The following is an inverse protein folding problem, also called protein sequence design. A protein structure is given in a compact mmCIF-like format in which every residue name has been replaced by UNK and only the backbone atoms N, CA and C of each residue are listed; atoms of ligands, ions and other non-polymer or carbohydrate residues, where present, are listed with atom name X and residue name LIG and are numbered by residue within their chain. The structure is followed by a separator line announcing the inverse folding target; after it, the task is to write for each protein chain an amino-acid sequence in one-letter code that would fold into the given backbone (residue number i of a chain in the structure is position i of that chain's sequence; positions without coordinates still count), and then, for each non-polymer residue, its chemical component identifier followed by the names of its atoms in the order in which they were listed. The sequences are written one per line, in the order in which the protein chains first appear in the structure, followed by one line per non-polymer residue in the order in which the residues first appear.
data_IF_268124714766
#
_entry.id   IF_268124714766
#
_cell.length_a   1.000
_cell.length_b   1.000
_cell.length_c   1.000
_cell.angle_alpha   90.00
_cell.angle_beta   90.00
_cell.angle_gamma   90.00
#
_symmetry.space_group_name_H-M   'P 1'
#
loop_
_entity.id
_entity.type
_entity.pdbx_description
1 polymer ?
#
# COMPACT_ATOMS: atom_id res chain seq x y z
N UNK A 1 34.88 4.39 -13.92
CA UNK A 1 33.23 4.06 -14.66
C UNK A 1 31.88 3.95 -13.96
N UNK A 2 31.88 3.40 -12.62
CA UNK A 2 31.12 3.34 -11.53
C UNK A 2 30.89 4.75 -10.50
N UNK A 3 32.34 5.44 -10.85
CA UNK A 3 31.86 6.93 -9.77
C UNK A 3 31.13 7.95 -10.57
N UNK A 4 31.88 7.92 -12.12
CA UNK A 4 30.60 8.57 -12.76
C UNK A 4 29.35 8.21 -13.04
N UNK A 5 29.40 7.20 -13.27
CA UNK A 5 28.12 6.36 -12.99
C UNK A 5 27.10 6.92 -11.91
N UNK A 6 27.28 6.99 -11.01
CA UNK A 6 26.84 7.40 -9.60
C UNK A 6 26.43 9.40 -10.00
N UNK A 7 27.89 9.80 -10.36
CA UNK A 7 27.64 11.23 -10.59
C UNK A 7 26.51 11.66 -11.38
N UNK A 8 26.51 10.68 -12.37
CA UNK A 8 25.27 11.24 -13.58
C UNK A 8 23.86 10.63 -13.23
N UNK A 9 23.91 10.15 -11.99
CA UNK A 9 22.21 9.12 -11.57
C UNK A 9 21.94 10.20 -10.66
N UNK A 10 23.15 11.36 -9.90
CA UNK A 10 22.06 11.74 -8.57
C UNK A 10 22.01 12.86 -9.37
N UNK A 11 22.24 13.35 -10.71
CA UNK A 11 21.58 15.34 -11.14
C UNK A 11 20.37 14.88 -12.16
N UNK A 12 19.73 13.78 -12.40
CA UNK A 12 18.63 13.54 -13.35
C UNK A 12 17.84 12.60 -12.08
N UNK A 13 16.76 13.39 -12.94
CA UNK A 13 15.04 13.01 -12.32
C UNK A 13 14.89 11.42 -12.45
N UNK A 14 14.34 11.23 -11.48
CA UNK A 14 14.60 9.29 -11.50
C UNK A 14 12.36 9.65 -11.10
N UNK A 15 11.75 8.50 -11.86
CA UNK A 15 10.73 8.24 -11.64
C UNK A 15 10.85 6.87 -10.82
N UNK A 16 10.09 6.80 -9.68
CA UNK A 16 10.47 5.62 -8.70
C UNK A 16 8.78 5.31 -8.26
N UNK A 17 8.29 4.04 -7.74
CA UNK A 17 7.64 3.51 -7.13
C UNK A 17 7.50 4.33 -5.91
N UNK A 18 8.43 4.12 -4.74
CA UNK A 18 8.35 4.43 -3.39
C UNK A 18 9.39 5.37 -3.02
N UNK A 19 9.51 6.48 -2.27
CA UNK A 19 10.74 6.71 -1.65
C UNK A 19 10.75 6.69 0.20
N UNK A 20 11.46 6.82 0.46
CA UNK A 20 11.85 6.75 2.12
C UNK A 20 12.72 8.21 2.34
N UNK A 21 11.92 8.44 4.06
CA UNK A 21 12.26 9.79 4.13
C UNK A 21 13.74 9.41 5.39
N UNK A 22 13.80 7.74 5.65
CA UNK A 22 14.58 7.54 6.65
C UNK A 22 15.99 7.08 6.02
N UNK A 23 15.88 6.02 5.18
CA UNK A 23 16.79 5.20 4.36
C UNK A 23 17.97 6.60 3.64
N UNK A 24 18.94 6.50 3.77
CA UNK A 24 19.77 7.39 3.22
C UNK A 24 20.80 6.24 2.02
N UNK A 25 19.79 6.01 0.80
CA UNK A 25 20.48 5.36 -0.14
C UNK A 25 20.93 6.60 -0.95
N UNK A 26 22.30 7.01 -0.94
CA UNK A 26 22.92 7.73 -1.65
C UNK A 26 22.14 8.49 -2.91
N UNK A 27 21.35 8.43 -3.21
CA UNK A 27 20.25 9.13 -4.11
C UNK A 27 19.94 10.34 -3.22
N UNK A 28 19.93 11.57 -4.29
CA UNK A 28 19.17 12.37 -3.77
C UNK A 28 17.96 11.95 -3.66
N UNK A 29 17.11 12.31 -2.35
CA UNK A 29 15.86 12.31 -2.44
C UNK A 29 14.98 13.30 -3.45
N UNK A 30 15.71 14.21 -3.64
CA UNK A 30 14.97 15.35 -4.63
C UNK A 30 15.10 15.12 -6.12
N UNK A 31 15.40 14.59 -6.68
CA UNK A 31 15.30 14.07 -7.68
C UNK A 31 14.46 12.81 -7.89
N UNK A 32 13.71 11.98 -6.69
CA UNK A 32 12.88 11.04 -6.81
C UNK A 32 11.51 11.54 -7.28
N UNK A 33 11.10 11.69 -8.66
CA UNK A 33 9.27 11.53 -8.83
C UNK A 33 8.85 10.25 -8.27
N UNK A 34 8.08 11.00 -7.68
CA UNK A 34 6.94 9.25 -7.24
C UNK A 34 6.15 9.10 -8.17
N UNK A 35 5.49 7.89 -8.79
CA UNK A 35 4.95 7.61 -9.89
C UNK A 35 3.60 6.59 -9.48
N UNK A 36 2.62 6.18 -10.11
CA UNK A 36 1.33 5.52 -9.50
C UNK A 36 2.36 4.07 -9.82
N UNK A 37 2.08 3.09 -8.55
CA UNK A 37 2.49 1.56 -8.56
C UNK A 37 2.26 0.69 -9.88
N UNK A 38 2.70 -0.28 -10.36
CA UNK A 38 2.40 -1.48 -10.99
C UNK A 38 1.15 -2.06 -10.14
N UNK A 39 0.87 -2.10 -9.20
CA UNK A 39 -0.07 -3.02 -8.53
C UNK A 39 -1.30 -2.03 -8.87
N UNK A 40 -1.09 -0.70 -9.18
CA UNK A 40 -2.51 0.25 -9.85
C UNK A 40 -3.06 0.06 -11.01
N UNK A 41 -2.52 -1.11 -11.73
CA UNK A 41 -2.49 -1.67 -13.72
C UNK A 41 -3.09 -2.99 -12.86
N UNK A 42 -2.24 -4.03 -12.69
CA UNK A 42 -2.27 -5.27 -12.05
C UNK A 42 -1.04 -6.16 -11.64
N UNK A 43 -1.43 -6.73 -10.64
CA UNK A 43 -0.17 -7.69 -10.25
C UNK A 43 -1.07 -9.38 -10.06
N UNK A 44 -0.73 -9.74 -11.06
CA UNK A 44 -1.32 -11.00 -10.98
C UNK A 44 -0.48 -11.93 -10.02
N UNK A 45 0.60 -12.02 -9.97
CA UNK A 45 1.42 -12.66 -8.84
C UNK A 45 1.10 -12.66 -7.61
N UNK A 46 0.39 -11.86 -7.23
CA UNK A 46 -0.15 -12.07 -6.08
C UNK A 46 -1.46 -12.14 -5.98
N UNK A 47 -1.96 -12.59 -6.93
CA UNK A 47 -3.85 -12.91 -7.43
C UNK A 47 -4.55 -11.90 -6.96
N UNK A 48 -4.08 -10.74 -7.23
CA UNK A 48 -4.64 -8.94 -7.12
C UNK A 48 -5.63 -8.92 -8.42
N UNK A 49 -5.03 -9.57 -9.50
CA UNK A 49 -5.82 -9.02 -10.54
C UNK A 49 -5.70 -7.68 -11.12
N UNK A 50 -6.45 -7.42 -11.84
CA UNK A 50 -6.57 -6.20 -12.29
C UNK A 50 -7.11 -4.83 -11.40
N UNK A 51 -6.50 -3.71 -11.28
CA UNK A 51 -7.25 -2.75 -10.16
C UNK A 51 -8.71 -2.44 -10.23
N UNK A 52 -9.03 -2.27 -10.90
CA UNK A 52 -10.91 -1.47 -11.17
C UNK A 52 -11.02 -2.57 -10.68
N UNK A 53 -11.09 -4.49 -11.24
CA UNK A 53 -12.06 -5.56 -11.07
C UNK A 53 -11.77 -5.46 -9.34
N UNK A 54 -10.42 -5.40 -8.82
CA UNK A 54 -9.60 -5.39 -6.96
C UNK A 54 -10.97 -4.58 -6.44
N UNK A 55 -10.83 -3.28 -6.78
CA UNK A 55 -11.39 -1.67 -6.10
C UNK A 55 -12.45 -2.40 -6.10
N UNK A 56 -13.73 -2.27 -6.59
CA UNK A 56 -14.35 -3.14 -6.54
C UNK A 56 -15.26 -4.23 -5.66
N UNK A 57 -14.43 -5.64 -6.33
CA UNK A 57 -14.61 -6.38 -5.03
C UNK A 57 -14.56 -6.03 -3.82
N UNK A 58 -13.19 -5.58 -3.65
CA UNK A 58 -13.31 -4.88 -1.77
C UNK A 58 -14.09 -3.79 -1.08
N UNK A 59 -14.26 -3.07 -2.16
CA UNK A 59 -15.51 -2.50 -1.67
C UNK A 59 -16.69 -2.92 -1.43
N UNK A 60 -17.01 -3.83 -1.95
CA UNK A 60 -18.25 -4.67 -2.13
C UNK A 60 -18.33 -5.72 -1.31
N UNK A 61 -16.81 -5.86 -0.79
CA UNK A 61 -16.83 -6.83 0.35
C UNK A 61 -17.04 -5.79 1.51
N UNK A 62 -16.30 -4.71 1.27
CA UNK A 62 -16.72 -3.70 2.84
C UNK A 62 -18.16 -3.20 3.28
N UNK A 63 -18.38 -3.20 2.08
CA UNK A 63 -20.05 -3.03 2.26
C UNK A 63 -20.84 -3.83 2.56
N UNK A 64 -20.92 -4.78 2.71
CA UNK A 64 -21.55 -6.49 2.77
C UNK A 64 -21.79 -6.14 4.53
N UNK A 65 -21.10 -6.12 5.17
CA UNK A 65 -20.51 -6.32 6.60
C UNK A 65 -20.95 -4.83 7.16
N UNK A 66 -21.43 -4.47 8.06
CA UNK A 66 -21.51 -3.06 9.03
C UNK A 66 -20.50 -2.90 9.93
N UNK A 67 -19.82 -1.70 10.31
CA UNK A 67 -18.50 -1.83 10.97
C UNK A 67 -19.17 -2.41 12.34
N UNK A 68 -19.63 -2.19 13.02
CA UNK A 68 -20.24 -2.50 14.32
C UNK A 68 -20.20 -4.91 13.98
N UNK A 69 -20.15 -5.33 13.42
CA UNK A 69 -20.35 -6.38 13.25
C UNK A 69 -19.45 -7.49 13.00
N UNK A 70 -18.01 -6.37 12.57
CA UNK A 70 -16.43 -7.10 12.67
C UNK A 70 -16.02 -7.30 13.56
N UNK A 71 -14.94 -8.41 13.20
CA UNK A 71 -14.36 -8.77 14.42
C UNK A 71 -13.50 -7.60 15.15
N UNK A 72 -13.55 -7.06 16.48
CA UNK A 72 -12.96 -5.96 16.48
C UNK A 72 -11.46 -6.12 17.38
N UNK A 73 -10.84 -6.94 16.15
CA UNK A 73 -9.02 -7.32 16.15
C UNK A 73 -8.71 -6.37 15.14
N UNK A 74 -7.30 -6.41 15.82
CA UNK A 74 -5.78 -5.53 14.62
C UNK A 74 -5.28 -6.79 13.80
N UNK A 75 -5.70 -6.80 13.01
CA UNK A 75 -5.63 -8.03 11.62
C UNK A 75 -4.64 -7.70 10.83
N UNK A 76 -4.18 -8.79 10.07
CA UNK A 76 -2.60 -9.17 9.40
C UNK A 76 -2.69 -10.13 8.90
N UNK A 77 -1.82 -10.28 7.85
CA UNK A 77 -1.60 -11.57 7.25
C UNK A 77 -0.60 -11.27 6.12
N UNK A 78 0.61 -12.28 6.10
CA UNK A 78 1.65 -11.89 5.08
C UNK A 78 3.21 -12.92 5.59
N UNK A 79 4.09 -12.48 4.89
CA UNK A 79 5.32 -13.04 4.99
C UNK A 79 6.00 -11.86 6.32
N UNK A 80 6.99 -13.26 7.43
CA UNK A 80 7.84 -11.89 8.16
C UNK A 80 8.94 -11.62 7.74
N UNK A 81 9.18 -10.62 7.03
CA UNK A 81 10.30 -10.06 6.42
C UNK A 81 11.15 -8.89 7.14
N UNK A 82 10.45 -8.25 8.25
CA UNK A 82 11.25 -7.28 9.11
C UNK A 82 10.94 -7.18 10.79
N UNK A 83 11.16 -6.14 10.99
CA UNK A 83 11.16 -6.51 12.99
C UNK A 83 9.88 -6.23 13.07
N UNK A 84 9.15 -5.13 12.31
CA UNK A 84 7.72 -4.75 12.28
C UNK A 84 6.96 -5.77 12.70
N UNK A 85 6.88 -6.89 11.62
CA UNK A 85 5.54 -7.47 11.32
C UNK A 85 6.27 -8.88 12.81
N UNK A 86 6.76 -8.77 13.27
CA UNK A 86 7.69 -9.73 14.16
C UNK A 86 7.02 -9.13 15.32
N UNK A 87 7.35 -7.96 15.39
CA UNK A 87 6.63 -7.33 16.61
C UNK A 87 5.24 -7.58 16.59
N UNK A 88 4.28 -6.90 15.91
CA UNK A 88 3.29 -7.60 16.10
C UNK A 88 2.53 -8.81 16.00
N UNK A 89 3.46 -9.86 15.17
CA UNK A 89 3.06 -11.06 15.88
C UNK A 89 3.11 -11.37 17.57
N UNK A 90 4.32 -10.74 18.33
CA UNK A 90 4.80 -10.99 19.57
C UNK A 90 3.46 -10.70 20.44
N UNK A 91 2.73 -9.42 19.77
CA UNK A 91 1.66 -8.71 20.43
C UNK A 91 0.63 -10.04 20.31
N UNK A 92 0.40 -10.65 18.96
CA UNK A 92 -0.81 -11.37 18.60
C UNK A 92 -1.01 -12.62 19.62
N UNK A 93 0.52 -12.88 19.74
CA UNK A 93 0.55 -14.08 21.09
C UNK A 93 0.36 -13.78 22.10
N UNK A 94 0.58 -12.77 22.54
CA UNK A 94 0.64 -12.30 24.16
C UNK A 94 -1.26 -11.80 24.67
N UNK A 95 -1.60 -10.85 23.33
CA UNK A 95 -2.79 -10.28 23.58
C UNK A 95 -3.86 -10.84 22.47
N UNK A 96 -4.32 -12.28 22.35
CA UNK A 96 -4.78 -12.97 21.14
C UNK A 96 -6.21 -12.47 20.88
N UNK A 97 -6.62 -11.66 21.64
CA UNK A 97 -8.25 -10.96 21.77
C UNK A 97 -8.35 -9.24 21.03
N UNK A 98 -6.74 -8.77 21.03
CA UNK A 98 -6.69 -7.80 20.49
C UNK A 98 -6.00 -7.31 19.40
N UNK A 99 -5.51 -8.83 18.75
CA UNK A 99 -4.51 -8.46 17.72
C UNK A 99 -4.29 -10.09 17.28
N UNK A 100 -4.71 -10.07 15.09
CA UNK A 100 -4.86 -11.63 15.08
C UNK A 100 -3.87 -11.50 14.24
N UNK A 101 -2.63 -11.17 14.32
CA UNK A 101 -1.43 -11.18 13.20
C UNK A 101 -0.52 -12.89 12.89
N UNK A 102 -0.65 -12.85 11.80
CA UNK A 102 -0.06 -14.52 11.38
C UNK A 102 0.39 -14.60 10.24
N UNK A 103 1.74 -15.49 10.04
CA UNK A 103 2.27 -15.46 9.09
C UNK A 103 1.60 -16.31 7.78
N UNK A 104 1.98 -16.22 6.75
CA UNK A 104 1.12 -16.86 5.09
C UNK A 104 2.33 -17.55 5.10
N UNK A 105 2.10 -18.95 5.35
CA UNK A 105 2.56 -20.08 4.35
C UNK A 105 2.95 -19.90 3.11
N UNK A 106 4.35 -19.89 2.59
CA UNK A 106 5.07 -19.42 1.45
C UNK A 106 5.81 -20.98 0.90
N UNK A 107 5.35 -21.67 0.16
CA UNK A 107 6.36 -22.92 -0.56
C UNK A 107 6.59 -21.67 -1.75
N UNK A 108 8.12 -22.19 -1.53
CA UNK A 108 8.99 -21.07 -2.15
C UNK A 108 9.41 -21.75 -3.47
N UNK A 109 8.86 -21.77 -4.31
CA UNK A 109 8.64 -22.07 -5.67
C UNK A 109 8.08 -20.82 -6.15
N UNK A 110 8.46 -19.84 -6.92
CA UNK A 110 7.59 -18.93 -8.18
C UNK A 110 6.75 -18.88 -8.78
N UNK A 111 5.76 -20.25 -9.05
CA UNK A 111 4.85 -20.84 -9.54
C UNK A 111 4.05 -21.10 -8.18
N UNK A 112 4.57 -21.32 -7.38
CA UNK A 112 3.42 -21.72 -6.03
C UNK A 112 3.46 -20.82 -4.62
N UNK A 113 2.23 -19.77 -5.17
CA UNK A 113 1.50 -19.26 -4.37
C UNK A 113 0.35 -20.81 -4.02
N UNK A 114 1.00 -21.90 -4.18
CA UNK A 114 -0.07 -22.79 -3.78
C UNK A 114 -0.56 -22.59 -2.03
N UNK A 115 -1.42 -21.99 -2.04
CA UNK A 115 -2.07 -21.96 -1.23
C UNK A 115 -3.69 -23.35 -1.41
N UNK A 116 -2.55 -24.06 -0.86
CA UNK A 116 -3.39 -25.04 -1.05
C UNK A 116 -4.42 -24.87 0.51
N UNK A 117 -5.25 -25.09 0.01
CA UNK A 117 -6.44 -25.64 1.05
C UNK A 117 -6.48 -25.22 2.32
N UNK A 118 -5.46 -24.52 3.21
CA UNK A 118 -5.87 -24.45 4.32
C UNK A 118 -6.21 -23.16 5.12
N UNK A 119 -6.34 -22.88 6.20
CA UNK A 119 -6.92 -22.00 6.47
C UNK A 119 -6.04 -20.93 7.30
N UNK A 120 -4.84 -21.04 6.51
CA UNK A 120 -3.64 -20.15 6.33
C UNK A 120 -4.40 -18.81 5.37
N UNK A 121 -4.54 -19.24 4.21
CA UNK A 121 -4.98 -17.90 3.14
C UNK A 121 -6.30 -17.04 3.29
N UNK A 122 -5.85 -15.96 3.56
CA UNK A 122 -6.92 -14.55 3.74
C UNK A 122 -6.51 -13.94 2.40
N UNK A 123 -8.13 -13.75 1.72
CA UNK A 123 -8.31 -12.76 0.59
C UNK A 123 -8.08 -11.60 1.02
N UNK A 124 -7.85 -10.33 0.23
CA UNK A 124 -8.06 -9.28 0.47
C UNK A 124 -9.66 -8.38 0.82
N UNK A 125 -10.30 -8.65 0.39
CA UNK A 125 -12.10 -8.99 0.85
C UNK A 125 -12.08 -9.25 2.23
N UNK A 126 -11.71 -10.42 2.52
CA UNK A 126 -11.39 -10.79 4.34
C UNK A 126 -11.19 -10.38 4.69
N UNK A 127 -10.34 -9.62 4.74
CA UNK A 127 -9.75 -8.31 5.50
C UNK A 127 -10.99 -7.68 6.18
N UNK A 128 -11.74 -7.21 5.48
CA UNK A 128 -13.30 -6.25 5.30
C UNK A 128 -13.86 -7.23 6.60
N UNK A 129 -13.32 -8.46 7.23
CA UNK A 129 -14.72 -9.09 8.30
C UNK A 129 -13.82 -8.16 9.62
N UNK A 130 -12.80 -7.31 9.45
CA UNK A 130 -12.15 -6.91 10.92
C UNK A 130 -12.23 -5.33 11.19
N UNK A 131 -12.74 -4.81 12.15
CA UNK A 131 -12.94 -3.46 12.43
C UNK A 131 -11.36 -3.08 12.44
N UNK A 132 -9.97 -3.13 12.40
CA UNK A 132 -9.01 -2.58 12.71
C UNK A 132 -8.03 -3.34 11.77
N UNK A 133 -7.47 -2.46 11.10
CA UNK A 133 -6.30 -3.33 9.98
C UNK A 133 -5.27 -3.16 9.86
N UNK A 134 -4.11 -3.67 10.25
CA UNK A 134 -2.67 -3.18 10.26
C UNK A 134 -2.14 -2.87 8.80
N UNK A 135 -1.64 -2.08 8.56
CA UNK A 135 -0.64 -2.41 7.25
C UNK A 135 0.92 -1.54 7.80
N UNK A 136 1.64 -2.74 7.43
CA UNK A 136 2.90 -2.73 8.16
C UNK A 136 3.71 -3.07 6.76
N UNK A 137 4.79 -1.82 6.68
CA UNK A 137 5.53 -2.04 6.09
C UNK A 137 6.30 -3.40 5.76
N UNK A 138 7.24 -3.76 4.67
CA UNK A 138 7.94 -4.78 3.81
C UNK A 138 9.38 -4.55 4.73
N UNK A 139 10.20 -5.29 3.22
CA UNK A 139 11.56 -4.72 3.65
C UNK A 139 12.15 -3.29 2.77
N UNK A 140 11.15 -2.62 1.87
CA UNK A 140 10.62 -1.59 1.47
C UNK A 140 9.50 -1.17 2.24
N UNK A 141 8.53 -0.18 1.10
CA UNK A 141 6.98 0.08 1.14
C UNK A 141 6.32 -1.59 1.31
N UNK A 142 5.04 -1.60 1.52
CA UNK A 142 3.80 -2.60 0.67
C UNK A 142 2.75 -1.69 0.33
N UNK A 143 3.13 -2.12 -0.90
CA UNK A 143 1.79 -1.62 -1.55
C UNK A 143 -0.27 -2.17 -1.20
N UNK A 144 -0.07 -2.32 -0.05
CA UNK A 144 -1.05 -3.01 0.44
C UNK A 144 -2.10 -2.47 0.66
N UNK A 145 -1.46 -0.84 0.99
CA UNK A 145 -2.30 -0.21 2.06
C UNK A 145 -3.86 0.27 1.70
N UNK A 146 -3.83 0.42 -0.08
CA UNK A 146 -4.79 1.24 -0.76
C UNK A 146 -6.17 0.16 -0.53
N UNK A 147 -5.63 -1.55 -0.71
CA UNK A 147 -6.77 -2.47 -0.72
C UNK A 147 -7.12 -2.26 0.82
N UNK A 148 -6.30 -1.86 1.90
CA UNK A 148 -6.71 -1.71 3.42
C UNK A 148 -7.81 -1.17 3.32
N UNK A 149 -7.52 0.31 2.92
CA UNK A 149 -8.30 1.27 2.92
C UNK A 149 -9.82 1.41 2.64
N UNK A 150 -10.21 0.32 1.31
CA UNK A 150 -10.94 -0.04 0.77
C UNK A 150 -12.27 -0.58 1.32
N UNK A 151 -11.96 -1.54 2.22
CA UNK A 151 -12.95 -2.21 3.55
C UNK A 151 -13.45 -1.13 4.03
N UNK A 152 -12.91 -0.06 4.29
CA UNK A 152 -14.12 0.73 5.44
C UNK A 152 -13.82 0.51 6.93
N UNK A 153 -12.82 0.17 6.96
CA UNK A 153 -12.26 -0.21 8.47
C UNK A 153 -11.01 0.88 8.51
N UNK A 154 -10.68 0.90 10.24
CA UNK A 154 -10.08 1.84 10.81
C UNK A 154 -8.58 0.84 10.19
N UNK A 155 -7.89 1.58 9.58
CA UNK A 155 -6.39 0.98 9.15
C UNK A 155 -5.34 1.67 9.94
N UNK A 156 -4.87 1.11 10.78
CA UNK A 156 -3.78 1.36 11.29
C UNK A 156 -2.25 1.12 10.68
N UNK A 157 -1.62 1.97 10.36
CA UNK A 157 -0.24 2.00 9.47
C UNK A 157 0.97 2.44 10.70
N UNK A 158 1.63 1.09 10.83
CA UNK A 158 2.84 1.29 11.04
C UNK A 158 4.07 1.94 10.50
N UNK A 159 4.19 3.51 9.97
CA UNK A 159 5.11 3.92 9.87
C UNK A 159 6.57 3.76 9.98
N UNK A 160 7.74 2.43 10.16
CA UNK A 160 8.38 2.19 10.81
C UNK A 160 9.74 3.26 9.69
N UNK A 161 9.49 2.76 8.57
CA UNK A 161 10.90 3.48 7.84
C UNK A 161 10.29 4.84 7.29
N UNK A 162 8.96 5.05 7.15
CA UNK A 162 8.47 6.12 6.33
C UNK A 162 8.60 6.16 4.67
N UNK A 163 8.17 5.02 4.36
CA UNK A 163 7.86 4.79 3.19
C UNK A 163 7.05 5.53 2.46
N UNK A 164 7.24 6.13 1.29
CA UNK A 164 6.06 6.91 0.91
C UNK A 164 5.76 6.23 -0.88
N UNK A 165 4.31 6.27 -1.09
CA UNK A 165 4.19 6.27 -2.30
C UNK A 165 3.32 7.19 -3.13
N UNK A 166 3.21 7.76 -4.11
CA UNK A 166 2.66 9.07 -4.68
C UNK A 166 1.52 9.97 -4.09
N UNK A 167 1.02 8.81 -3.63
CA UNK A 167 -0.39 9.80 -2.91
C UNK A 167 -0.35 9.95 -1.61
N UNK A 168 0.00 9.38 -0.74
CA UNK A 168 0.47 9.25 0.82
C UNK A 168 0.62 10.29 1.36
N UNK A 169 0.70 11.46 0.79
CA UNK A 169 0.45 13.11 1.08
C UNK A 169 -0.91 13.27 1.42
N UNK A 170 -2.04 12.96 0.76
CA UNK A 170 -3.32 12.58 1.13
C UNK A 170 -3.85 12.21 2.57
N UNK A 171 -2.80 11.03 3.04
CA UNK A 171 -3.28 10.44 4.29
C UNK A 171 -2.84 11.58 5.41
N UNK A 172 -3.79 11.40 6.37
CA UNK A 172 -4.07 12.09 7.46
C UNK A 172 -4.21 11.52 8.69
N UNK A 173 -3.63 11.86 9.77
CA UNK A 173 -3.85 11.18 10.85
C UNK A 173 -5.11 11.13 11.70
N UNK A 174 -5.92 10.07 12.49
CA UNK A 174 -7.20 10.31 13.04
C UNK A 174 -8.24 11.19 11.43
N UNK A 175 -8.43 10.98 10.68
CA UNK A 175 -9.25 11.35 9.82
C UNK A 175 -9.69 10.41 8.60
N UNK A 176 -8.65 9.84 7.89
CA UNK A 176 -8.49 8.74 6.82
C UNK A 176 -7.71 7.47 7.46
N UNK A 177 -6.63 7.63 8.40
CA UNK A 177 -6.57 6.61 8.60
C UNK A 177 -5.36 6.79 10.39
N UNK A 178 -5.08 5.77 10.82
CA UNK A 178 -4.15 6.04 12.18
C UNK A 178 -3.10 5.69 12.32
N UNK A 179 -1.96 6.52 12.32
CA UNK A 179 -0.25 6.76 12.08
C UNK A 179 0.18 6.36 13.40
N UNK A 180 0.34 5.39 13.51
CA UNK A 180 1.18 4.40 14.48
C UNK A 180 2.61 4.43 14.65
N UNK A 181 3.25 5.56 15.29
CA UNK A 181 5.06 5.40 15.77
C UNK A 181 5.81 5.22 16.79
N UNK A 182 4.29 4.36 17.30
CA UNK A 182 5.01 3.92 18.87
C UNK A 182 5.02 2.55 19.05
N UNK A 183 6.25 2.12 17.84
CA UNK A 183 6.54 0.29 17.56
C UNK A 183 7.72 -0.16 18.46
N UNK A 184 7.49 -0.97 19.27
CA UNK A 184 8.08 -1.12 20.43
C UNK A 184 7.33 -0.58 21.78
N UNK A 185 6.56 0.14 21.87
CA UNK A 185 5.49 0.65 23.20
C UNK A 185 4.36 -0.23 22.84
N UNK A 186 4.16 -1.56 23.90
CA UNK A 186 2.58 -2.32 24.11
C UNK A 186 1.87 -1.80 24.82
N UNK A 187 2.17 -0.83 25.66
CA UNK A 187 1.15 0.45 26.37
C UNK A 187 0.40 1.14 25.17
N UNK A 188 0.89 1.54 24.46
CA UNK A 188 0.14 2.87 23.79
C UNK A 188 -0.29 1.72 22.94
N UNK A 189 0.17 0.66 22.32
CA UNK A 189 -0.57 0.06 20.90
C UNK A 189 -2.03 -0.68 21.92
N UNK A 190 -2.10 -0.85 23.27
CA UNK A 190 -2.93 -1.20 24.01
C UNK A 190 -4.28 0.05 23.81
N UNK A 191 -3.47 1.45 24.40
CA UNK A 191 -3.88 2.27 24.86
C UNK A 191 -4.80 2.77 23.55
N UNK A 192 -4.75 2.60 22.18
CA UNK A 192 -4.53 3.15 20.49
C UNK A 192 -6.09 1.94 20.36
N UNK A 193 -5.59 0.91 20.71
CA UNK A 193 -6.65 0.07 20.77
C UNK A 193 -8.05 0.25 21.68
N UNK A 194 -7.42 0.39 22.88
CA UNK A 194 -8.80 0.78 23.41
C UNK A 194 -9.73 1.87 23.12
N UNK A 195 -8.75 3.22 22.83
CA UNK A 195 -9.36 4.52 22.15
C UNK A 195 -10.32 3.83 21.42
N UNK A 196 -9.84 3.09 20.16
CA UNK A 196 -10.49 2.85 18.60
C UNK A 196 -11.77 2.11 19.52
N UNK A 197 -11.66 1.07 20.04
CA UNK A 197 -13.15 0.12 20.63
C UNK A 197 -14.43 0.93 21.60
N UNK A 198 -14.03 2.01 22.46
CA UNK A 198 -14.45 2.88 23.14
C UNK A 198 -14.85 4.56 22.42
N UNK A 199 -14.97 4.27 21.13
CA UNK A 199 -15.10 5.45 19.94
C UNK A 199 -15.73 5.05 19.01
N UNK A 200 -15.91 3.87 18.46
CA UNK A 200 -16.10 3.03 17.67
C UNK A 200 -16.62 3.99 16.56
N UNK A 201 -17.55 4.96 16.52
CA UNK A 201 -18.05 6.36 15.34
C UNK A 201 -16.76 6.59 15.08
N UNK A 202 -16.26 7.03 15.97
CA UNK A 202 -14.93 7.59 15.48
C UNK A 202 -14.15 6.56 14.20
N UNK A 203 -14.01 5.50 14.80
CA UNK A 203 -13.19 4.81 14.08
C UNK A 203 -14.28 4.31 13.10
N UNK A 204 -15.39 4.22 12.94
CA UNK A 204 -16.56 3.87 11.79
C UNK A 204 -16.02 5.12 10.65
N UNK A 205 -16.04 6.44 11.06
CA UNK A 205 -15.66 7.76 10.35
C UNK A 205 -14.13 7.31 9.49
N UNK A 206 -12.98 7.53 10.52
CA UNK A 206 -12.03 7.57 10.05
C UNK A 206 -12.21 6.18 8.62
N UNK A 207 -12.48 4.56 8.79
CA UNK A 207 -12.73 3.82 7.97
C UNK A 207 -13.19 4.74 6.89
N UNK A 208 -14.09 5.15 6.90
CA UNK A 208 -14.89 5.24 5.61
C UNK A 208 -14.13 6.64 4.63
N UNK A 209 -13.72 7.63 5.82
CA UNK A 209 -13.02 8.50 5.12
C UNK A 209 -11.91 8.08 4.52
N UNK A 210 -10.97 6.84 4.90
CA UNK A 210 -10.02 6.25 4.25
C UNK A 210 -10.79 5.69 2.97
N UNK A 211 -11.45 4.87 2.57
CA UNK A 211 -12.37 4.00 1.95
C UNK A 211 -12.59 5.27 0.95
N UNK A 212 -13.18 6.42 0.77
CA UNK A 212 -14.13 7.55 0.41
C UNK A 212 -12.28 8.27 -0.31
N UNK A 213 -11.48 8.13 0.06
CA UNK A 213 -10.06 8.26 -0.19
C UNK A 213 -9.44 7.56 -1.33
N UNK A 214 -9.21 6.55 -1.30
CA UNK A 214 -9.19 5.09 -2.17
C UNK A 214 -9.74 5.52 -3.20
N UNK A 215 -11.16 5.51 -3.14
CA UNK A 215 -12.26 5.09 -3.90
C UNK A 215 -11.90 6.37 -5.11
N UNK A 216 -11.58 7.49 -4.80
CA UNK A 216 -11.94 8.87 -5.41
C UNK A 216 -10.49 9.19 -6.22
N UNK A 217 -9.46 9.21 -5.46
CA UNK A 217 -8.26 9.92 -5.44
C UNK A 217 -7.21 8.29 -6.64
N UNK A 218 -7.65 7.88 -6.16
CA UNK A 218 -7.33 6.50 -7.19
C UNK A 218 -7.87 5.32 -7.70
N UNK A 219 -8.97 6.36 -8.48
CA UNK A 219 -9.89 5.49 -9.73
C UNK A 219 -9.32 5.92 -10.97
N UNK A 220 -9.13 4.46 -11.73
CA UNK A 220 -8.74 4.63 -13.13
C UNK A 220 -8.49 6.45 -13.58
N UNK A 221 -9.38 6.91 -13.75
CA UNK A 221 -9.34 8.51 -14.36
C UNK A 221 -8.37 9.58 -13.25
N UNK A 222 -8.46 9.11 -12.02
CA UNK A 222 -7.43 10.01 -11.24
C UNK A 222 -6.00 9.35 -11.64
N UNK A 223 -5.40 8.11 -11.62
CA UNK A 223 -4.28 7.89 -12.02
C UNK A 223 -3.89 8.00 -13.49
N UNK A 224 -5.01 8.13 -14.36
CA UNK A 224 -4.77 8.85 -15.55
C UNK A 224 -4.66 10.07 -15.93
N UNK A 225 -5.38 10.88 -15.06
CA UNK A 225 -5.20 12.16 -14.84
C UNK A 225 -3.73 12.53 -14.11
N UNK A 226 -3.43 11.96 -13.14
CA UNK A 226 -2.06 12.28 -12.42
C UNK A 226 -0.89 11.73 -13.37
N UNK A 227 -1.01 10.81 -14.18
CA UNK A 227 0.41 10.20 -15.22
C UNK A 227 0.08 11.59 -16.45
N UNK A 228 -0.91 12.21 -16.97
CA UNK A 228 -0.56 13.24 -18.11
C UNK A 228 -0.10 14.42 -17.32
N UNK A 229 -0.85 14.62 -16.17
CA UNK A 229 0.15 15.88 -15.67
C UNK A 229 0.85 15.94 -15.25
N UNK A 230 1.79 14.42 -14.89
CA UNK A 230 3.05 14.33 -14.27
C UNK A 230 4.23 14.52 -15.46
N UNK A 231 3.52 13.79 -16.49
CA UNK A 231 4.46 13.59 -17.98
C UNK A 231 4.18 15.24 -18.40
N UNK A 232 2.90 15.69 -18.57
CA UNK A 232 2.90 17.12 -18.76
C UNK A 232 3.69 18.19 -18.32
N UNK A 233 3.95 18.01 -16.85
CA UNK A 233 4.94 19.19 -15.93
C UNK A 233 6.42 18.56 -16.25
N UNK A 234 6.51 17.64 -16.31
CA UNK A 234 8.18 16.92 -17.07
C UNK A 234 8.47 17.40 -18.19
N UNK A 235 7.87 17.34 -18.65
CA UNK A 235 8.21 17.40 -20.33
C UNK A 235 8.22 19.27 -20.79
N UNK A 236 7.95 20.00 -20.00
CA UNK A 236 8.30 21.02 -19.83
C UNK A 236 9.58 22.03 -19.16
N UNK A 237 10.45 20.74 -18.43
CA UNK A 237 11.64 20.66 -18.02
C UNK A 237 12.62 19.95 -18.70
N UNK A 238 12.09 19.45 -19.71
CA UNK A 238 13.31 18.78 -20.55
C UNK A 238 14.27 19.73 -21.26
N UNK A 239 15.41 19.84 -21.34
CA UNK A 239 16.60 20.82 -22.14
C UNK A 239 16.61 20.17 -23.32
N UNK A 240 16.00 19.36 -24.50
CA UNK A 240 16.23 19.15 -25.30
C UNK A 240 14.55 18.74 -25.87
N UNK A 241 15.03 18.65 -27.11
CA UNK A 241 13.72 18.09 -28.07
C UNK A 241 13.91 16.47 -28.53
N UNK A 242 12.79 15.87 -27.81
CA UNK A 242 12.87 14.47 -28.17
C UNK A 242 12.64 14.18 -29.22
N UNK A 243 13.46 12.92 -29.81
CA UNK A 243 13.00 12.35 -30.96
C UNK A 243 12.78 10.93 -30.79
N UNK A 244 12.13 10.49 -31.78
CA UNK A 244 11.06 8.66 -31.56
C UNK A 244 12.67 8.22 -32.19
N UNK A 245 12.73 7.28 -31.44
CA UNK A 245 13.74 6.29 -32.08
C UNK A 245 12.91 5.32 -33.73
N UNK A 246 14.03 4.82 -34.20
CA UNK A 246 13.50 4.85 -35.85
C UNK A 246 12.73 3.77 -35.87
N UNK A 247 12.96 2.99 -34.56
CA UNK A 247 12.03 1.19 -34.44
C UNK A 247 11.05 1.83 -33.68
N UNK A 248 10.50 2.94 -32.98
CA UNK A 248 9.59 3.01 -32.46
C UNK A 248 7.96 3.02 -33.04
N UNK A 249 6.77 2.13 -32.42
CA UNK A 249 6.18 1.64 -32.91
C UNK A 249 4.99 2.47 -32.13
N UNK A 250 3.52 2.86 -32.65
CA UNK A 250 2.90 3.60 -32.47
C UNK A 250 2.23 2.47 -30.99
N UNK A 251 1.78 2.94 -29.81
CA UNK A 251 1.46 2.18 -28.96
C UNK A 251 0.29 1.09 -29.49
N UNK A 252 -0.60 1.71 -30.02
CA UNK A 252 -2.33 1.28 -30.46
C UNK A 252 -1.46 0.03 -31.14
N UNK A 253 -0.59 -0.03 -32.55
CA UNK A 253 -0.15 -0.90 -33.40
C UNK A 253 0.93 -1.98 -31.93
N UNK A 254 1.53 -1.73 -31.17
CA UNK A 254 1.66 -2.76 -30.21
C UNK A 254 0.84 -3.72 -29.46
N UNK A 255 -0.19 -3.04 -28.94
CA UNK A 255 -1.28 -3.51 -28.41
C UNK A 255 -2.20 -4.27 -29.07
N UNK A 256 -2.24 -4.00 -30.46
CA UNK A 256 -3.01 -4.78 -31.35
C UNK A 256 -2.41 -6.15 -32.36
N UNK A 257 -1.01 -5.93 -31.73
CA UNK A 257 0.36 -7.11 -32.58
C UNK A 257 0.16 -6.52 -33.74
N UNK A 258 0.26 -5.57 -34.30
CA UNK A 258 0.68 -5.14 -35.76
C UNK A 258 1.67 -4.42 -35.98
#
# INVERSE_FOLDING_TARGET
ILEQFRETLFNVPVFALTKSKKVKHGLRHENIILMPCFTLWSWPEARTGRWKGKLNSILNAGLRLKFEERTPKAFWRGIFNNGGRSWFHSLSVKYPNLVDVQQNTWSGRANAIALTGSEAYTTLEDHCKFKYLLHIEGGSYSSRLKYLLLCGSTVIYDRGNHWDEYWYHLLEHNQNVILFEKRGNEDEFKKLHEFLSKNEDKAKEIGNQGRQLVSHYLSENAISCFWWKILDEYGKLIGYKPTLHPDAIPMEDYLLGR
#
